data_IF_359439494880
#
_entry.id   IF_359439494880
#
_cell.length_a   1.000
_cell.length_b   1.000
_cell.length_c   1.000
_cell.angle_alpha   90.00
_cell.angle_beta   90.00
_cell.angle_gamma   90.00
#
_symmetry.space_group_name_H-M   'P 1'
#
loop_
_entity.id
_entity.type
_entity.pdbx_description
1 polymer ?
#
# COMPACT_ATOMS: atom_id res chain seq x y z
N UNK A 1 14.00 -5.38 9.44
CA UNK A 1 13.24 -4.88 10.52
C UNK A 1 12.99 -5.87 11.53
N UNK A 2 12.77 -6.36 12.55
CA UNK A 2 11.65 -7.50 13.76
C UNK A 2 10.89 -6.82 13.26
N UNK A 3 9.62 -7.67 13.24
CA UNK A 3 8.35 -7.06 12.95
C UNK A 3 7.57 -6.85 14.11
N UNK A 4 7.46 -6.96 15.47
CA UNK A 4 7.11 -6.78 16.79
C UNK A 4 8.01 -4.95 17.06
N UNK A 5 9.60 -4.75 16.47
CA UNK A 5 9.78 -3.32 16.61
C UNK A 5 9.05 -2.62 16.18
N UNK A 6 8.73 -2.91 14.49
CA UNK A 6 8.14 -2.02 13.94
C UNK A 6 6.60 -1.37 14.57
N UNK A 7 5.78 -2.56 15.36
CA UNK A 7 5.00 -2.40 15.98
C UNK A 7 5.24 -1.77 16.97
N UNK A 8 5.73 -1.94 17.62
CA UNK A 8 6.19 -1.00 19.50
C UNK A 8 6.37 0.46 18.96
N UNK A 9 7.48 0.73 18.01
CA UNK A 9 8.00 1.97 17.35
C UNK A 9 6.48 2.55 16.99
N UNK A 10 5.50 2.32 16.02
CA UNK A 10 4.13 2.49 15.87
C UNK A 10 3.09 3.23 17.14
N UNK A 11 3.49 2.43 17.78
CA UNK A 11 2.66 2.19 19.27
C UNK A 11 3.21 3.56 19.95
N UNK A 12 4.79 3.66 19.96
CA UNK A 12 5.03 5.52 20.87
C UNK A 12 4.61 6.48 19.66
N UNK A 13 4.61 6.01 18.20
CA UNK A 13 4.60 7.76 17.02
C UNK A 13 3.39 7.88 17.60
N UNK A 14 2.01 7.15 17.74
CA UNK A 14 0.98 7.05 18.02
C UNK A 14 0.83 8.39 19.18
N UNK A 15 0.99 7.91 20.37
CA UNK A 15 1.47 8.33 21.59
C UNK A 15 2.11 9.90 21.29
N UNK A 16 2.82 9.58 20.53
CA UNK A 16 3.80 11.00 20.20
C UNK A 16 2.50 12.10 19.59
N UNK A 17 2.01 11.63 18.48
CA UNK A 17 0.98 12.44 17.57
C UNK A 17 0.35 12.84 18.49
N UNK A 18 -0.92 11.91 19.46
CA UNK A 18 -1.84 12.40 20.28
C UNK A 18 -1.20 13.48 21.20
N UNK A 19 -0.29 12.85 21.73
CA UNK A 19 0.41 13.72 23.10
C UNK A 19 0.68 15.33 22.03
N UNK A 20 0.93 15.45 21.53
CA UNK A 20 1.64 16.92 20.88
C UNK A 20 0.10 17.33 20.54
N UNK A 21 -0.48 16.60 19.84
CA UNK A 21 -2.17 17.25 20.02
C UNK A 21 -2.61 17.69 21.02
N UNK A 22 -2.67 16.92 22.38
CA UNK A 22 -3.07 17.50 23.37
C UNK A 22 -2.32 18.01 24.42
N UNK A 23 -0.94 18.95 24.02
CA UNK A 23 0.33 19.50 24.69
C UNK A 23 0.62 18.91 25.85
N UNK A 24 0.60 17.32 25.65
CA UNK A 24 1.26 16.68 27.19
C UNK A 24 2.71 16.83 27.00
N UNK A 25 3.14 17.45 27.07
CA UNK A 25 4.87 17.33 26.47
C UNK A 25 5.23 16.24 27.25
N UNK A 26 5.58 15.98 28.72
CA UNK A 26 6.28 14.76 29.29
C UNK A 26 6.10 13.28 28.33
N UNK A 27 4.74 13.22 27.70
CA UNK A 27 4.35 11.99 26.99
C UNK A 27 4.69 11.85 25.66
N UNK A 28 4.71 13.49 24.56
CA UNK A 28 5.66 13.63 23.80
C UNK A 28 6.89 13.63 24.01
N UNK A 29 7.83 14.11 24.75
CA UNK A 29 9.03 13.74 25.06
C UNK A 29 9.40 12.50 24.92
N UNK A 30 8.67 11.49 26.42
CA UNK A 30 9.02 10.14 26.10
C UNK A 30 8.87 8.88 24.55
N UNK A 31 7.94 9.55 24.62
CA UNK A 31 7.64 8.99 23.05
C UNK A 31 8.21 9.09 22.02
N UNK A 32 8.94 10.53 21.89
CA UNK A 32 10.03 10.60 20.94
C UNK A 32 11.53 9.72 21.12
N UNK A 33 11.82 9.99 22.47
CA UNK A 33 13.06 9.02 23.12
C UNK A 33 12.55 7.81 22.73
N UNK A 34 11.81 7.10 23.02
CA UNK A 34 11.77 5.85 23.13
C UNK A 34 11.04 5.35 21.39
N UNK A 35 10.72 6.19 20.46
CA UNK A 35 11.25 5.82 19.12
C UNK A 35 12.51 5.84 18.48
N UNK A 36 13.33 6.88 18.87
CA UNK A 36 14.76 7.16 18.33
C UNK A 36 15.50 5.29 19.10
N UNK A 37 15.14 5.50 20.31
CA UNK A 37 15.85 4.35 20.74
C UNK A 37 15.20 3.08 19.99
N UNK A 38 14.04 2.46 20.04
CA UNK A 38 13.61 0.86 18.93
C UNK A 38 14.34 1.19 17.40
N UNK A 39 14.19 2.93 16.96
CA UNK A 39 14.75 3.23 15.78
C UNK A 39 16.41 2.05 15.51
N UNK A 40 17.16 3.01 16.60
CA UNK A 40 18.24 2.82 16.70
C UNK A 40 18.70 1.48 16.73
N UNK A 41 17.95 0.41 17.58
CA UNK A 41 18.38 -0.65 17.71
C UNK A 41 17.53 -1.75 16.94
N UNK A 42 16.59 -1.49 16.06
CA UNK A 42 15.80 -2.61 14.85
C UNK A 42 16.38 -3.42 14.45
N UNK A 43 17.64 -3.91 14.69
CA UNK A 43 18.30 -5.35 14.28
C UNK A 43 17.96 -6.32 15.61
N UNK A 44 17.86 -5.86 16.53
CA UNK A 44 17.60 -6.53 18.01
C UNK A 44 16.12 -7.05 18.08
N UNK A 45 15.82 -8.26 18.85
CA UNK A 45 14.79 -8.38 19.28
C UNK A 45 13.93 -8.23 20.31
N UNK A 46 13.91 -6.21 20.57
CA UNK A 46 13.43 -6.04 21.93
C UNK A 46 12.37 -6.59 23.00
N UNK A 47 11.19 -7.10 22.10
CA UNK A 47 10.61 -7.98 23.06
C UNK A 47 10.94 -9.21 23.78
N UNK A 48 12.23 -9.48 23.48
CA UNK A 48 12.92 -10.79 23.62
C UNK A 48 14.49 -10.73 24.70
N UNK A 49 14.81 -9.42 24.54
CA UNK A 49 15.50 -8.69 25.88
C UNK A 49 15.23 -8.93 27.24
N UNK A 50 16.22 -9.42 28.17
CA UNK A 50 15.89 -8.98 29.27
C UNK A 50 15.64 -7.38 29.81
N UNK A 51 15.28 -7.35 31.24
CA UNK A 51 15.59 -5.89 31.97
C UNK A 51 17.08 -5.16 31.64
N UNK A 52 17.82 -5.82 32.19
CA UNK A 52 19.05 -5.19 32.02
C UNK A 52 19.71 -5.21 30.50
N UNK A 53 19.41 -5.86 29.42
CA UNK A 53 19.91 -5.36 28.17
C UNK A 53 19.33 -4.66 27.89
N UNK A 54 17.42 -4.10 28.06
CA UNK A 54 16.95 -3.22 27.52
C UNK A 54 17.56 -2.02 27.97
N UNK A 55 17.70 -2.03 29.75
CA UNK A 55 18.06 -0.79 30.54
C UNK A 55 19.04 -0.26 29.64
N UNK A 56 20.23 -1.20 29.29
CA UNK A 56 21.48 -0.36 28.96
C UNK A 56 21.50 -0.12 27.49
N UNK A 57 20.08 -0.06 26.72
CA UNK A 57 20.06 0.26 25.69
C UNK A 57 19.06 1.61 25.63
N UNK A 58 19.16 2.02 27.02
CA UNK A 58 18.66 3.57 27.16
C UNK A 58 17.13 3.65 27.54
N UNK A 59 16.56 2.64 27.03
CA UNK A 59 14.79 2.32 27.92
C UNK A 59 15.00 2.70 29.22
N UNK A 60 13.83 3.49 29.74
CA UNK A 60 13.55 3.68 31.34
C UNK A 60 12.15 2.87 31.60
N UNK A 61 12.43 2.32 33.29
CA UNK A 61 11.59 1.01 33.93
C UNK A 61 10.27 0.82 33.51
N UNK A 62 9.79 2.32 33.23
CA UNK A 62 8.26 2.59 32.88
C UNK A 62 8.11 2.03 31.20
N UNK A 63 9.53 2.34 30.27
CA UNK A 63 8.98 1.70 28.67
C UNK A 63 9.65 0.17 28.85
N UNK A 64 10.19 -0.64 29.99
CA UNK A 64 10.88 -1.92 29.59
C UNK A 64 9.63 -2.72 30.55
N UNK A 65 8.58 -2.16 31.38
CA UNK A 65 7.40 -2.64 31.03
C UNK A 65 6.56 -2.66 30.75
N UNK A 66 6.15 -1.76 29.63
CA UNK A 66 5.29 -1.65 28.41
C UNK A 66 5.91 -2.42 27.30
N UNK A 67 7.42 -2.94 27.45
CA UNK A 67 7.89 -3.67 26.12
C UNK A 67 7.46 -5.02 26.73
N UNK A 68 7.28 -5.58 27.96
CA UNK A 68 6.82 -6.78 28.52
C UNK A 68 5.89 -6.94 28.17
N UNK A 69 4.43 -5.73 28.58
CA UNK A 69 3.21 -6.08 28.71
C UNK A 69 3.31 -6.40 27.16
N UNK A 70 3.27 -5.57 26.11
CA UNK A 70 3.15 -5.53 24.37
C UNK A 70 3.70 -7.32 24.01
N UNK A 71 4.63 -7.68 24.70
CA UNK A 71 5.49 -8.88 24.53
C UNK A 71 4.36 -10.08 24.63
N UNK A 72 3.38 -10.18 25.93
CA UNK A 72 2.45 -10.70 25.81
C UNK A 72 1.63 -10.37 25.11
N UNK A 73 0.53 -9.35 25.54
CA UNK A 73 -0.89 -8.99 24.79
C UNK A 73 -0.82 -8.58 23.75
N UNK A 74 0.28 -7.98 22.89
CA UNK A 74 0.73 -7.48 21.92
C UNK A 74 -0.14 -5.85 21.78
N UNK A 75 -0.36 -5.51 22.87
CA UNK A 75 -0.71 -3.63 23.31
C UNK A 75 -0.31 -2.87 24.17
N UNK A 76 0.11 -2.24 24.70
CA UNK A 76 0.28 -0.71 25.38
C UNK A 76 -0.63 -0.28 26.50
N UNK A 77 -1.44 -0.86 27.24
CA UNK A 77 -2.67 -0.34 27.76
C UNK A 77 -2.57 1.12 27.93
N UNK A 78 -1.33 1.43 28.56
CA UNK A 78 -1.61 3.06 29.05
C UNK A 78 -1.57 4.13 27.71
N UNK A 79 -0.94 3.55 26.72
CA UNK A 79 -0.58 3.83 25.29
C UNK A 79 -2.31 4.12 24.87
N UNK A 80 -3.09 2.87 24.49
CA UNK A 80 -4.20 2.88 23.81
C UNK A 80 -4.78 3.76 24.67
N UNK A 81 -5.16 3.60 26.11
CA UNK A 81 -5.84 4.31 26.95
C UNK A 81 -5.88 5.81 26.71
N UNK A 82 -4.93 6.63 26.23
CA UNK A 82 -4.57 7.89 25.61
C UNK A 82 -4.99 8.30 24.13
N UNK A 83 -5.06 7.38 23.57
CA UNK A 83 -5.56 7.18 22.01
C UNK A 83 -6.63 7.37 22.21
N UNK A 84 -7.26 6.20 22.97
CA UNK A 84 -9.03 6.25 22.45
C UNK A 84 -9.50 7.93 23.54
N UNK A 85 -8.97 7.95 24.05
CA UNK A 85 -8.89 9.42 24.56
C UNK A 85 -9.68 10.66 23.68
N UNK A 86 -9.33 10.40 22.30
CA UNK A 86 -9.85 11.25 21.28
C UNK A 86 -10.76 10.48 20.68
N UNK A 87 -11.95 11.44 19.75
CA UNK A 87 -12.78 10.98 18.74
C UNK A 87 -12.09 10.08 17.47
N UNK A 88 -12.96 8.83 17.06
CA UNK A 88 -12.16 8.35 16.25
C UNK A 88 -11.67 9.17 14.99
N UNK A 89 -12.58 10.10 14.59
CA UNK A 89 -12.61 10.87 13.50
C UNK A 89 -11.10 11.65 13.44
N UNK A 90 -11.07 12.32 15.09
CA UNK A 90 -9.62 13.20 15.37
C UNK A 90 -8.09 12.49 15.24
N UNK A 91 -8.75 10.85 15.76
CA UNK A 91 -7.42 9.87 15.57
C UNK A 91 -6.90 9.80 13.77
N UNK A 92 -7.96 9.66 13.13
CA UNK A 92 -7.78 9.45 11.84
C UNK A 92 -7.41 10.69 11.00
N UNK A 93 -7.32 12.18 11.22
CA UNK A 93 -6.66 13.05 10.79
C UNK A 93 -5.16 13.71 11.32
N UNK A 94 -5.04 12.72 12.90
CA UNK A 94 -3.41 13.66 13.37
C UNK A 94 -2.80 12.10 13.27
N UNK A 95 -3.39 11.35 13.47
CA UNK A 95 -1.96 9.83 13.55
C UNK A 95 -1.33 10.11 12.18
N UNK A 96 -1.74 9.98 10.69
CA UNK A 96 -1.32 9.84 9.74
C UNK A 96 -0.26 11.23 9.32
N UNK A 97 0.75 11.08 8.72
CA UNK A 97 1.58 12.12 8.77
C UNK A 97 1.60 13.22 7.91
N UNK A 98 0.15 13.26 7.06
CA UNK A 98 -0.13 14.15 6.53
C UNK A 98 -0.43 15.72 6.97
N UNK A 99 -0.49 16.11 7.94
CA UNK A 99 -1.01 17.17 8.73
C UNK A 99 0.12 17.52 9.36
N UNK A 100 0.86 18.43 9.24
CA UNK A 100 1.71 18.95 10.72
C UNK A 100 0.32 19.63 11.44
N UNK A 101 0.87 18.46 13.16
CA UNK A 101 0.11 18.80 13.94
C UNK A 101 -0.36 20.05 14.90
N UNK A 102 0.81 21.23 14.50
CA UNK A 102 0.51 22.69 14.69
C UNK A 102 -0.24 23.60 14.03
N UNK A 103 -0.54 23.11 12.57
CA UNK A 103 -1.54 23.58 11.70
C UNK A 103 -3.12 22.96 12.28
N UNK A 104 -3.45 21.65 12.58
CA UNK A 104 -4.69 20.75 12.82
C UNK A 104 -4.68 21.69 13.95
N UNK A 105 -4.29 21.29 15.06
CA UNK A 105 -4.48 21.84 16.61
C UNK A 105 -4.61 23.90 16.21
N UNK A 106 -3.78 24.82 15.30
CA UNK A 106 -4.00 25.93 15.80
C UNK A 106 -5.62 25.74 14.55
N UNK A 107 -5.96 25.51 14.07
CA UNK A 107 -7.52 25.12 13.04
C UNK A 107 -8.34 24.94 14.40
N UNK A 108 -8.20 24.27 14.93
CA UNK A 108 -8.94 23.55 16.05
C UNK A 108 -9.33 24.62 17.06
N UNK A 109 -8.51 25.46 17.35
CA UNK A 109 -8.44 26.27 18.56
C UNK A 109 -9.20 27.30 17.57
N UNK A 110 -8.71 28.03 16.70
CA UNK A 110 -9.11 29.55 15.65
C UNK A 110 -10.52 29.38 15.74
N UNK A 111 -11.05 28.21 14.73
CA UNK A 111 -12.32 27.99 14.44
C UNK A 111 -13.26 26.82 15.17
N UNK A 112 -12.93 26.76 16.07
CA UNK A 112 -13.55 25.92 17.40
C UNK A 112 -14.04 24.83 16.86
N UNK A 113 -13.27 24.33 15.84
CA UNK A 113 -14.14 22.78 15.50
C UNK A 113 -13.90 21.98 15.96
N UNK A 114 -15.27 21.28 16.32
CA UNK A 114 -15.82 19.95 16.95
C UNK A 114 -16.95 19.05 16.17
N UNK A 115 -16.80 19.07 14.76
CA UNK A 115 -17.29 17.64 14.19
C UNK A 115 -16.20 17.88 12.73
N UNK A 116 -15.80 16.97 12.31
CA UNK A 116 -15.43 16.51 11.19
C UNK A 116 -16.00 16.98 10.07
N UNK A 117 -17.28 17.30 9.89
CA UNK A 117 -17.48 18.15 8.81
C UNK A 117 -17.37 19.82 9.22
N UNK A 118 -17.07 20.56 10.25
CA UNK A 118 -16.71 21.61 10.09
C UNK A 118 -15.14 21.50 9.91
N UNK A 119 -14.37 20.78 9.83
CA UNK A 119 -13.15 20.51 9.36
C UNK A 119 -13.30 20.37 7.92
N UNK A 120 -14.19 20.33 7.22
CA UNK A 120 -13.71 19.65 5.80
C UNK A 120 -14.50 21.15 5.27
N UNK A 121 -15.88 21.73 5.55
CA UNK A 121 -16.47 22.97 5.62
C UNK A 121 -15.31 24.00 5.56
N UNK A 122 -13.73 24.09 6.40
CA UNK A 122 -13.13 25.04 6.93
C UNK A 122 -12.08 24.80 5.71
N UNK A 123 -11.72 23.83 5.28
CA UNK A 123 -10.56 23.67 4.12
C UNK A 123 -11.23 23.75 3.15
N UNK A 124 -12.40 23.84 3.04
CA UNK A 124 -13.58 24.11 1.58
C UNK A 124 -13.68 25.57 1.27
N UNK A 125 -13.30 26.43 2.64
CA UNK A 125 -13.43 28.03 2.30
C UNK A 125 -12.75 29.13 2.11
N UNK A 126 -13.31 29.75 1.21
CA UNK A 126 -12.28 30.82 0.66
C UNK A 126 -10.92 31.30 1.59
N UNK A 127 -11.21 31.30 2.64
CA UNK A 127 -10.54 31.58 3.77
C UNK A 127 -9.24 30.99 3.82
N UNK A 128 -9.78 28.97 3.54
CA UNK A 128 -8.10 28.14 3.49
C UNK A 128 -7.95 28.49 1.62
N UNK A 129 -8.69 28.66 1.15
CA UNK A 129 -8.06 28.82 -0.66
C UNK A 129 -6.63 29.51 0.13
N UNK A 130 -7.39 31.21 0.35
CA UNK A 130 -6.55 32.26 0.21
C UNK A 130 -5.46 31.98 1.10
N UNK A 131 -5.00 31.21 2.68
CA UNK A 131 -4.38 30.80 3.20
C UNK A 131 -3.12 29.70 2.44
N UNK A 132 -3.67 28.78 2.25
CA UNK A 132 -2.61 27.97 1.88
C UNK A 132 -2.86 27.26 0.08
N UNK A 133 -3.72 28.51 -0.30
CA UNK A 133 -3.67 27.93 -2.07
C UNK A 133 -4.63 26.69 -2.37
N UNK A 134 -5.44 27.26 -3.49
CA UNK A 134 -6.60 25.82 -3.93
C UNK A 134 -6.26 24.27 -4.07
N UNK A 135 -5.14 24.03 -4.51
CA UNK A 135 -4.67 23.17 -4.57
C UNK A 135 -4.10 22.39 -2.70
N UNK A 136 -3.39 23.03 -2.17
CA UNK A 136 -3.19 22.08 -1.10
C UNK A 136 -4.50 22.47 -0.23
N UNK A 137 -5.46 23.44 -0.71
CA UNK A 137 -6.78 23.00 0.51
C UNK A 137 -7.48 22.05 0.13
N UNK A 138 -7.63 21.64 -1.39
CA UNK A 138 -7.94 20.69 -1.96
C UNK A 138 -7.54 19.32 -1.36
N UNK A 139 -6.53 19.34 -1.10
CA UNK A 139 -5.90 18.15 -0.70
C UNK A 139 -5.76 17.84 0.82
N UNK A 140 -6.08 18.85 1.53
CA UNK A 140 -6.34 18.64 3.18
C UNK A 140 -7.69 18.40 3.31
N UNK A 141 -8.96 19.11 2.48
CA UNK A 141 -10.46 18.66 2.42
C UNK A 141 -10.46 16.86 1.92
N UNK A 142 -9.65 16.32 0.93
CA UNK A 142 -9.65 15.09 0.42
C UNK A 142 -9.53 14.26 1.62
N UNK A 143 -8.06 14.53 2.44
CA UNK A 143 -7.76 13.62 3.75
C UNK A 143 -8.51 14.04 4.83
N UNK A 144 -9.34 15.00 4.67
CA UNK A 144 -10.13 14.57 5.92
C UNK A 144 -11.41 13.88 5.70
N UNK A 145 -12.38 14.31 4.22
CA UNK A 145 -13.29 13.52 3.53
C UNK A 145 -12.95 12.18 3.92
N UNK A 146 -11.78 11.98 3.41
CA UNK A 146 -11.57 10.33 3.25
C UNK A 146 -11.18 9.90 5.02
N UNK A 147 -11.31 10.20 6.19
CA UNK A 147 -10.67 9.77 7.24
C UNK A 147 -11.57 8.96 7.99
N UNK A 148 -12.63 8.56 7.14
CA UNK A 148 -13.69 7.83 7.78
C UNK A 148 -14.17 6.46 6.30
N UNK A 149 -13.70 5.69 6.60
CA UNK A 149 -13.97 4.05 5.76
C UNK A 149 -15.17 3.96 5.56
N UNK A 150 -16.57 5.01 5.42
CA UNK A 150 -17.82 4.83 5.54
C UNK A 150 -18.34 4.93 3.73
N UNK A 151 -17.47 5.14 2.78
CA UNK A 151 -17.64 5.27 1.31
C UNK A 151 -17.44 4.02 0.80
N UNK A 152 -16.83 3.10 1.34
CA UNK A 152 -16.32 1.85 1.05
C UNK A 152 -17.24 0.46 0.90
N UNK A 153 -17.69 -0.16 -0.07
CA UNK A 153 -18.69 -1.07 0.10
C UNK A 153 -18.00 -2.26 0.62
N UNK A 154 -18.27 -2.25 2.33
CA UNK A 154 -18.28 -3.23 2.91
C UNK A 154 -17.75 -4.61 2.57
N UNK A 155 -19.18 -4.99 1.75
CA UNK A 155 -18.81 -6.44 1.22
C UNK A 155 -18.11 -7.23 0.56
N UNK A 156 -16.89 -6.29 0.40
CA UNK A 156 -15.51 -7.04 -0.37
C UNK A 156 -14.74 -7.24 0.85
N UNK A 157 -15.28 -6.40 2.28
CA UNK A 157 -13.98 -6.74 3.14
C UNK A 157 -14.34 -8.05 3.78
N UNK A 158 -15.62 -8.38 4.27
CA UNK A 158 -16.23 -9.86 4.61
C UNK A 158 -16.54 -10.67 3.77
N UNK A 159 -15.98 -11.03 2.27
CA UNK A 159 -15.46 -11.88 1.36
C UNK A 159 -14.81 -13.73 2.46
N UNK A 160 -16.16 -14.33 2.50
CA UNK A 160 -15.59 -15.67 2.89
C UNK A 160 -13.71 -16.39 2.33
N UNK A 161 -13.00 -16.64 3.03
CA UNK A 161 -11.78 -16.97 2.62
C UNK A 161 -11.89 -18.12 2.27
N UNK A 162 -12.64 -19.28 2.24
CA UNK A 162 -12.63 -20.41 1.73
C UNK A 162 -12.36 -20.93 0.40
N UNK A 163 -11.22 -21.33 -0.01
CA UNK A 163 -11.06 -21.27 -1.43
C UNK A 163 -10.98 -20.31 -2.28
N UNK A 164 -10.06 -20.35 -3.35
CA UNK A 164 -9.63 -19.78 -4.24
C UNK A 164 -11.11 -19.76 -5.38
N UNK A 165 -11.05 -18.38 -5.75
CA UNK A 165 -12.28 -18.45 -6.86
C UNK A 165 -11.17 -18.56 -8.21
N UNK A 166 -11.68 -19.17 -9.34
CA UNK A 166 -10.89 -20.12 -10.30
C UNK A 166 -11.59 -19.53 -11.86
N UNK A 167 -12.57 -18.78 -11.48
CA UNK A 167 -12.95 -17.89 -12.71
C UNK A 167 -13.74 -16.71 -12.37
N UNK A 168 -13.98 -15.83 -13.61
CA UNK A 168 -14.75 -14.37 -14.10
C UNK A 168 -15.59 -14.36 -14.71
N UNK A 169 -17.02 -14.36 -14.53
CA UNK A 169 -18.11 -14.73 -15.63
C UNK A 169 -17.56 -15.74 -16.45
N UNK A 170 -17.12 -16.66 -16.37
CA UNK A 170 -17.28 -17.86 -16.88
C UNK A 170 -15.42 -17.97 -17.78
N UNK A 171 -14.46 -17.52 -17.75
CA UNK A 171 -13.81 -17.35 -17.98
C UNK A 171 -12.84 -17.84 -17.08
N UNK A 172 -11.43 -19.02 -17.20
CA UNK A 172 -10.89 -19.33 -16.03
C UNK A 172 -9.72 -18.03 -16.11
N UNK A 173 -9.30 -17.94 -14.66
CA UNK A 173 -8.23 -17.18 -14.02
C UNK A 173 -7.10 -18.49 -13.69
N UNK A 174 -6.12 -17.78 -14.82
CA UNK A 174 -4.83 -18.95 -15.17
C UNK A 174 -3.54 -18.19 -13.79
N UNK A 175 -4.04 -16.98 -13.68
CA UNK A 175 -2.75 -16.57 -12.78
C UNK A 175 -3.26 -15.34 -12.27
N UNK A 176 -1.82 -14.37 -11.48
CA UNK A 176 -1.74 -13.43 -11.01
C UNK A 176 -0.31 -12.74 -11.13
N UNK A 177 -0.65 -11.97 -11.30
CA UNK A 177 1.17 -11.11 -11.39
C UNK A 177 1.83 -9.89 -10.36
N UNK A 178 1.28 -10.22 -9.41
CA UNK A 178 1.02 -9.07 -8.44
C UNK A 178 1.45 -10.03 -6.99
N UNK A 179 2.47 -10.22 -6.60
CA UNK A 179 2.79 -11.30 -5.62
C UNK A 179 4.01 -10.54 -5.09
N UNK A 180 4.50 -10.68 -3.60
CA UNK A 180 5.78 -10.33 -3.01
C UNK A 180 6.78 -11.56 -2.35
N UNK A 181 8.14 -12.35 -2.30
CA UNK A 181 8.42 -12.71 -2.02
C UNK A 181 9.09 -12.25 -0.30
N UNK A 182 10.18 -13.28 -0.14
CA UNK A 182 11.38 -13.05 1.20
C UNK A 182 12.54 -12.01 0.60
N UNK A 183 12.31 -11.84 -0.50
CA UNK A 183 13.60 -10.77 -1.61
C UNK A 183 12.71 -9.53 -1.49
N UNK A 184 11.49 -9.33 -0.99
CA UNK A 184 11.50 -8.20 -0.47
C UNK A 184 10.54 -8.05 1.22
N UNK A 185 9.40 -7.69 1.31
CA UNK A 185 8.61 -7.91 2.58
C UNK A 185 7.60 -8.99 2.45
N UNK A 186 7.45 -9.45 1.33
CA UNK A 186 6.62 -11.13 1.22
C UNK A 186 7.26 -11.78 2.45
N UNK A 187 6.37 -12.99 2.61
CA UNK A 187 7.08 -14.09 3.76
C UNK A 187 7.36 -15.45 3.21
N UNK A 188 6.99 -15.55 1.60
CA UNK A 188 7.12 -16.69 1.48
C UNK A 188 8.14 -16.90 0.30
N UNK A 189 8.88 -18.05 0.22
CA UNK A 189 9.56 -18.15 -0.49
C UNK A 189 9.24 -17.98 -1.88
N UNK A 190 9.65 -17.83 -2.91
CA UNK A 190 9.89 -18.63 -4.87
C UNK A 190 9.05 -19.71 -4.20
N UNK A 191 10.17 -21.18 -4.26
CA UNK A 191 9.34 -22.24 -4.24
C UNK A 191 8.22 -22.25 -3.35
N UNK A 192 7.55 -21.58 -2.66
CA UNK A 192 6.40 -21.68 -1.77
C UNK A 192 5.46 -20.59 -2.10
N UNK A 193 5.37 -19.91 -2.89
CA UNK A 193 4.18 -19.18 -3.53
C UNK A 193 4.12 -19.86 -5.35
N UNK A 194 5.12 -20.56 -5.80
CA UNK A 194 4.92 -21.60 -6.92
C UNK A 194 3.87 -22.58 -6.01
N UNK A 195 4.61 -23.43 -5.25
CA UNK A 195 3.49 -24.59 -4.52
C UNK A 195 2.14 -24.22 -4.31
N UNK A 196 1.79 -22.90 -3.92
CA UNK A 196 0.50 -22.77 -3.59
C UNK A 196 -0.13 -22.33 -5.04
N UNK A 197 0.36 -21.39 -5.82
CA UNK A 197 0.23 -21.17 -7.38
C UNK A 197 -0.49 -22.72 -7.75
N UNK A 198 0.44 -23.53 -7.75
CA UNK A 198 0.46 -24.81 -8.41
C UNK A 198 -0.67 -25.69 -8.12
N UNK A 199 -0.95 -25.38 -6.27
CA UNK A 199 -1.76 -26.07 -5.64
C UNK A 199 -2.93 -25.75 -6.49
N UNK A 200 -3.43 -24.46 -6.77
CA UNK A 200 -4.85 -24.28 -6.94
C UNK A 200 -4.97 -23.92 -8.23
N UNK A 201 -3.92 -25.05 -9.09
CA UNK A 201 -4.31 -25.06 -10.68
C UNK A 201 -3.79 -23.78 -11.50
N UNK A 202 -3.08 -23.09 -10.88
CA UNK A 202 -2.85 -21.51 -11.80
C UNK A 202 -1.32 -22.02 -12.95
N UNK A 203 -1.38 -21.95 -13.53
CA UNK A 203 -0.82 -21.97 -15.34
C UNK A 203 0.69 -21.51 -14.92
N UNK A 204 0.27 -20.12 -14.50
CA UNK A 204 1.33 -18.99 -13.79
C UNK A 204 1.44 -18.53 -12.78
N UNK A 205 2.17 -18.00 -12.03
CA UNK A 205 2.64 -16.64 -11.23
C UNK A 205 3.55 -15.71 -11.45
N UNK A 206 3.32 -14.51 -10.64
CA UNK A 206 4.32 -13.48 -11.46
C UNK A 206 4.77 -13.26 -9.60
N UNK A 207 6.49 -13.06 -10.11
CA UNK A 207 7.67 -12.30 -9.26
C UNK A 207 7.23 -10.91 -9.03
N UNK A 208 6.77 -10.44 -8.10
CA UNK A 208 6.89 -8.62 -8.32
C UNK A 208 7.30 -8.04 -6.81
N UNK A 209 8.54 -8.85 -6.47
CA UNK A 209 8.95 -7.71 -5.59
C UNK A 209 9.16 -6.42 -5.52
N UNK A 210 9.60 -5.64 -3.86
CA UNK A 210 9.66 -4.44 -4.59
C UNK A 210 11.00 -3.73 -5.08
N UNK A 211 11.23 -3.11 -5.33
CA UNK A 211 12.38 -2.34 -5.34
C UNK A 211 13.15 -1.56 -4.09
N UNK A 212 14.46 -1.51 -4.00
CA UNK A 212 15.40 -0.87 -3.21
C UNK A 212 14.71 -0.16 -1.99
N UNK A 213 14.01 1.40 -2.85
CA UNK A 213 13.49 2.41 -2.11
C UNK A 213 12.70 2.06 -1.64
N UNK A 214 12.19 1.24 -1.53
CA UNK A 214 10.49 0.26 -0.85
C UNK A 214 10.94 -0.95 0.38
N UNK A 215 12.51 -0.99 0.36
CA UNK A 215 13.18 -2.17 0.82
C UNK A 215 12.88 -3.07 0.42
N UNK A 216 12.98 -3.04 -0.79
CA UNK A 216 12.98 -4.46 -2.12
C UNK A 216 14.25 -4.48 -2.53
N UNK A 217 14.44 -5.62 -3.24
CA UNK A 217 15.52 -5.86 -4.04
C UNK A 217 16.56 -4.66 -4.76
N UNK A 218 17.82 -4.83 -4.71
CA UNK A 218 18.34 -3.90 -5.80
C UNK A 218 18.89 -5.03 -7.42
N UNK A 219 19.84 -4.17 -8.05
CA UNK A 219 20.04 -4.35 -8.77
C UNK A 219 21.37 -6.18 -9.19
N UNK A 220 21.72 -6.56 -8.16
CA UNK A 220 22.33 -7.70 -8.01
C UNK A 220 21.31 -9.06 -7.64
N UNK A 221 20.60 -8.24 -5.95
CA UNK A 221 19.76 -9.59 -6.25
C UNK A 221 18.57 -9.89 -7.22
N UNK A 222 18.41 -8.93 -8.49
CA UNK A 222 17.78 -9.64 -9.67
C UNK A 222 18.18 -10.47 -10.29
N UNK A 223 19.67 -10.29 -10.30
CA UNK A 223 20.19 -11.16 -11.27
C UNK A 223 20.19 -13.22 -10.08
N UNK A 224 19.99 -12.70 -8.71
CA UNK A 224 20.17 -14.02 -7.88
C UNK A 224 18.53 -13.92 -8.42
N UNK A 225 17.61 -13.87 -7.95
CA UNK A 225 16.40 -14.15 -7.86
C UNK A 225 15.93 -14.49 -9.18
N UNK A 226 16.36 -14.15 -11.17
CA UNK A 226 15.94 -14.50 -12.15
C UNK A 226 16.85 -16.00 -12.07
N UNK A 227 17.61 -16.15 -11.42
CA UNK A 227 18.47 -17.72 -11.74
C UNK A 227 17.78 -18.69 -10.87
N UNK A 228 16.74 -18.47 -9.70
CA UNK A 228 16.32 -19.36 -8.55
C UNK A 228 14.95 -19.55 -9.46
N UNK A 229 14.18 -18.41 -10.30
CA UNK A 229 13.17 -18.66 -11.15
C UNK A 229 13.56 -20.18 -12.11
N UNK A 230 14.83 -19.15 -12.62
CA UNK A 230 14.73 -20.07 -14.26
C UNK A 230 14.99 -21.77 -13.53
N UNK A 231 15.69 -21.74 -12.42
CA UNK A 231 16.23 -23.33 -12.10
C UNK A 231 14.42 -23.79 -11.62
N UNK A 232 14.03 -23.29 -11.04
CA UNK A 232 12.48 -23.50 -11.15
C UNK A 232 11.43 -23.90 -12.09
N UNK A 233 11.71 -23.18 -13.24
CA UNK A 233 10.65 -23.43 -14.34
C UNK A 233 11.19 -24.49 -15.58
N UNK A 234 12.72 -24.85 -15.27
CA UNK A 234 13.26 -25.56 -15.88
C UNK A 234 12.87 -26.70 -15.39
N UNK A 235 12.37 -26.95 -13.86
CA UNK A 235 12.34 -28.20 -13.28
C UNK A 235 10.42 -28.79 -13.19
N UNK A 236 9.90 -27.27 -14.03
CA UNK A 236 8.26 -27.77 -13.75
C UNK A 236 8.05 -27.67 -14.81
N UNK A 237 6.75 -27.79 -15.73
CA UNK A 237 5.56 -27.94 -17.11
C UNK A 237 3.98 -27.30 -16.22
N UNK A 238 3.87 -27.29 -15.31
CA UNK A 238 2.53 -27.56 -14.92
C UNK A 238 2.26 -25.46 -14.36
N UNK A 239 2.85 -24.95 -13.77
CA UNK A 239 2.91 -23.69 -13.52
C UNK A 239 4.26 -22.97 -13.52
N UNK A 240 4.25 -21.61 -14.85
CA UNK A 240 5.39 -21.15 -14.92
C UNK A 240 5.21 -19.76 -13.88
N UNK A 241 6.34 -19.31 -13.28
CA UNK A 241 7.06 -17.95 -13.10
C UNK A 241 7.22 -17.16 -13.65
N UNK A 242 6.90 -16.53 -13.70
CA UNK A 242 7.12 -15.16 -14.52
C UNK A 242 8.06 -13.76 -13.88
N UNK A 243 8.70 -13.37 -14.03
CA UNK A 243 9.84 -12.64 -13.64
C UNK A 243 9.27 -11.04 -13.93
N UNK A 244 8.93 -10.76 -12.70
CA UNK A 244 8.31 -9.24 -12.75
C UNK A 244 9.16 -8.62 -11.63
N UNK A 245 9.16 -7.35 -11.34
CA UNK A 245 8.72 -6.36 -10.45
C UNK A 245 8.19 -5.20 -9.96
N UNK A 246 7.65 -4.89 -8.77
CA UNK A 246 6.98 -3.80 -8.76
C UNK A 246 8.04 -2.34 -8.31
N UNK A 247 8.24 -1.87 -9.30
CA UNK A 247 8.84 -0.63 -9.37
C UNK A 247 8.35 0.68 -8.88
N UNK A 248 9.10 1.18 -7.53
CA UNK A 248 9.03 2.54 -6.93
C UNK A 248 8.51 3.57 -8.33
N UNK A 249 7.40 4.59 -7.98
CA UNK A 249 7.38 5.79 -8.96
C UNK A 249 8.16 6.67 -7.81
N UNK A 250 9.19 7.25 -8.23
CA UNK A 250 10.01 8.20 -7.67
C UNK A 250 8.69 9.54 -7.90
N UNK A 251 9.40 10.66 -7.13
CA UNK A 251 8.45 11.75 -6.91
C UNK A 251 8.22 12.73 -8.36
N UNK A 252 9.36 12.59 -9.39
CA UNK A 252 9.48 12.82 -10.40
C UNK A 252 8.43 11.99 -11.26
N UNK A 253 8.34 11.17 -11.30
CA UNK A 253 7.43 10.42 -11.99
C UNK A 253 8.36 8.94 -12.74
N UNK A 254 9.77 8.96 -12.45
CA UNK A 254 10.56 7.88 -12.97
C UNK A 254 10.78 6.79 -11.92
N UNK A 255 11.06 5.77 -12.79
CA UNK A 255 11.53 4.31 -12.24
C UNK A 255 12.49 3.96 -11.35
N UNK A 256 12.03 3.62 -10.53
CA UNK A 256 13.51 3.44 -9.09
C UNK A 256 14.71 2.83 -9.84
N UNK A 257 14.45 2.09 -10.79
CA UNK A 257 15.29 1.00 -12.00
C UNK A 257 15.84 1.70 -12.57
N UNK A 258 17.16 1.57 -13.61
CA UNK A 258 17.36 1.99 -14.63
C UNK A 258 16.90 1.17 -16.08
N UNK A 259 16.99 1.69 -16.91
CA UNK A 259 16.40 0.84 -18.13
C UNK A 259 17.10 -0.21 -18.58
N UNK A 260 18.33 -0.44 -18.49
CA UNK A 260 18.67 -1.87 -18.61
C UNK A 260 18.65 -2.85 -17.98
N UNK A 261 18.04 -2.43 -16.44
CA UNK A 261 17.63 -3.43 -15.34
C UNK A 261 15.89 -3.76 -15.92
N UNK A 262 15.47 -2.82 -16.20
CA UNK A 262 14.04 -2.91 -16.23
C UNK A 262 14.15 -3.95 -17.76
N UNK A 263 14.52 -3.81 -18.21
CA UNK A 263 14.63 -4.37 -19.95
C UNK A 263 14.71 -6.01 -19.48
N UNK A 264 15.48 -6.43 -17.86
CA UNK A 264 15.54 -7.95 -17.82
C UNK A 264 14.51 -9.15 -17.59
N UNK A 265 13.05 -7.83 -16.99
CA UNK A 265 11.79 -8.54 -16.81
C UNK A 265 11.09 -8.89 -17.45
N UNK A 266 10.39 -9.83 -17.59
CA UNK A 266 9.00 -9.97 -18.50
C UNK A 266 8.07 -9.29 -18.57
N UNK A 267 7.87 -8.34 -17.32
CA UNK A 267 6.65 -7.65 -16.78
C UNK A 267 7.09 -6.45 -16.20
N UNK A 268 6.56 -5.43 -16.02
CA UNK A 268 7.00 -4.02 -14.77
C UNK A 268 5.77 -3.89 -14.32
N UNK A 269 5.41 -3.40 -13.24
CA UNK A 269 4.26 -2.83 -12.37
C UNK A 269 4.69 -2.13 -11.94
N UNK A 270 4.40 -0.25 -12.17
CA UNK A 270 4.52 0.92 -11.45
C UNK A 270 3.61 0.93 -10.21
N UNK A 271 4.07 1.45 -8.77
CA UNK A 271 3.23 1.57 -7.33
C UNK A 271 4.23 2.90 -7.07
N UNK A 272 3.45 3.19 -6.37
CA UNK A 272 3.64 4.45 -5.79
C UNK A 272 3.51 4.15 -4.35
N UNK A 273 4.62 4.56 -3.10
CA UNK A 273 4.39 4.01 -1.36
C UNK A 273 4.59 5.22 -1.22
N UNK A 274 5.46 5.83 -1.58
CA UNK A 274 6.22 6.99 -1.07
C UNK A 274 5.78 8.56 -1.21
N UNK A 275 6.06 9.37 -0.51
CA UNK A 275 5.73 10.87 -1.57
C UNK A 275 4.46 10.90 -1.54
N UNK A 276 3.27 10.92 -0.71
CA UNK A 276 1.66 10.55 -0.65
C UNK A 276 1.13 12.17 -0.32
N UNK A 277 1.71 12.85 0.45
CA UNK A 277 1.30 14.06 0.63
C UNK A 277 1.36 15.09 -0.56
N UNK A 278 1.58 14.51 -1.64
CA UNK A 278 1.51 15.73 -2.92
C UNK A 278 -0.01 16.15 -3.43
N UNK A 279 0.36 18.03 -4.04
CA UNK A 279 -0.88 18.32 -4.66
C UNK A 279 -1.34 17.39 -5.81
N UNK A 280 -2.45 17.54 -6.02
CA UNK A 280 -3.31 16.66 -7.77
C UNK A 280 -2.76 17.04 -8.29
N UNK A 281 -2.29 18.46 -8.68
CA UNK A 281 -1.47 18.17 -10.35
C UNK A 281 -0.15 17.95 -10.28
N UNK A 282 0.86 17.50 -9.08
CA UNK A 282 1.62 16.89 -8.74
C UNK A 282 1.95 15.94 -8.94
N UNK A 283 1.02 15.11 -8.34
CA UNK A 283 0.92 13.80 -7.83
C UNK A 283 -0.02 13.05 -9.20
N UNK A 284 -0.78 14.14 -10.03
CA UNK A 284 -1.48 13.10 -11.27
C UNK A 284 0.34 13.37 -12.42
N UNK A 285 0.72 14.26 -12.34
CA UNK A 285 2.11 14.33 -13.26
C UNK A 285 2.83 13.63 -13.21
N UNK A 286 3.00 13.07 -12.23
CA UNK A 286 3.76 11.92 -11.51
C UNK A 286 3.26 10.65 -12.10
N UNK A 287 2.17 10.19 -11.81
CA UNK A 287 1.59 9.03 -12.15
C UNK A 287 1.54 9.15 -14.09
N UNK A 288 1.09 10.14 -14.37
CA UNK A 288 1.75 10.27 -15.87
C UNK A 288 2.79 10.09 -16.62
N UNK A 289 3.56 10.56 -15.96
CA UNK A 289 5.18 10.19 -16.47
C UNK A 289 5.45 9.07 -16.30
N UNK A 290 5.02 7.95 -15.35
CA UNK A 290 5.36 6.55 -14.71
C UNK A 290 4.40 5.69 -16.11
N UNK A 291 3.28 5.89 -16.34
CA UNK A 291 2.49 5.41 -17.60
C UNK A 291 3.13 5.79 -18.66
N UNK A 292 3.86 6.86 -18.90
CA UNK A 292 4.55 7.06 -20.41
C UNK A 292 5.90 6.00 -20.29
N UNK A 293 6.69 5.60 -19.48
CA UNK A 293 7.45 5.15 -19.82
C UNK A 293 7.46 3.41 -20.86
N UNK A 294 8.36 3.51 -21.72
CA UNK A 294 8.41 2.14 -22.28
C UNK A 294 8.31 0.93 -21.57
N UNK A 295 8.96 0.71 -20.14
CA UNK A 295 8.69 -0.37 -19.18
C UNK A 295 7.37 -0.83 -18.33
N UNK A 296 6.91 0.62 -17.82
CA UNK A 296 5.41 0.16 -17.28
C UNK A 296 3.98 -0.92 -18.21
N UNK A 297 4.06 -1.71 -17.64
CA UNK A 297 3.11 -2.44 -18.11
C UNK A 297 2.02 -3.09 -17.52
N UNK A 298 2.08 -2.79 -16.03
CA UNK A 298 0.86 -2.50 -15.54
C UNK A 298 1.00 -1.24 -14.41
N UNK A 299 0.40 -0.78 -14.17
CA UNK A 299 0.02 0.28 -12.97
C UNK A 299 -0.96 -0.40 -11.62
N UNK A 300 -0.09 -0.48 -10.95
CA UNK A 300 -0.10 -0.81 -9.51
C UNK A 300 -1.33 -0.01 -8.94
N UNK A 301 -2.63 -0.67 -7.79
CA UNK A 301 -2.94 0.33 -7.41
C UNK A 301 -3.51 2.05 -7.24
N UNK A 302 -3.94 2.34 -8.83
CA UNK A 302 -3.75 3.48 -9.29
C UNK A 302 -3.83 4.85 -7.99
N UNK A 303 -4.76 4.71 -6.98
CA UNK A 303 -4.81 5.53 -5.93
C UNK A 303 -3.81 5.52 -4.43
N UNK A 304 -2.86 4.28 -5.03
CA UNK A 304 -2.26 4.04 -3.63
C UNK A 304 -2.69 4.19 -2.45
N UNK A 305 -3.87 4.36 -2.08
CA UNK A 305 -4.92 4.32 -0.76
C UNK A 305 -4.31 3.08 -0.09
N UNK A 306 -4.51 3.03 1.38
CA UNK A 306 -4.28 1.85 2.65
C UNK A 306 -5.42 2.44 3.47
N UNK A 307 -6.80 1.94 3.28
CA UNK A 307 -8.22 2.26 4.19
C UNK A 307 -7.57 2.57 5.52
N UNK A 308 -6.68 1.38 6.27
CA UNK A 308 -6.34 1.35 7.65
C UNK A 308 -5.65 2.70 7.87
N UNK A 309 -4.99 3.33 7.11
CA UNK A 309 -4.25 4.38 7.53
C UNK A 309 -4.34 6.09 6.72
N UNK A 310 -5.93 5.68 5.78
CA UNK A 310 -6.24 6.87 4.82
C UNK A 310 -5.56 7.84 4.65
N UNK A 311 -4.81 7.00 3.51
CA UNK A 311 -3.49 7.24 2.83
C UNK A 311 -4.13 7.47 1.23
N UNK A 312 -3.71 8.03 0.39
CA UNK A 312 -3.94 7.76 -1.03
C UNK A 312 -3.54 8.96 -1.48
N UNK A 313 -3.55 9.22 -3.02
CA UNK A 313 -2.40 10.09 -4.18
C UNK A 313 -4.01 10.41 -4.08
N UNK A 314 -4.25 12.17 -4.23
CA UNK A 314 -4.95 12.95 -4.60
C UNK A 314 -4.29 13.34 -6.23
N UNK A 315 -5.21 12.84 -6.74
CA UNK A 315 -4.68 12.20 -8.21
C UNK A 315 -6.21 12.58 -9.32
N UNK A 316 -6.03 13.19 -10.45
CA UNK A 316 -7.64 12.87 -11.32
C UNK A 316 -7.32 12.04 -11.89
N UNK A 317 -8.10 10.76 -11.40
CA UNK A 317 -7.58 9.59 -11.99
C UNK A 317 -8.34 8.90 -13.50
N UNK A 318 -9.09 10.24 -14.06
CA UNK A 318 -9.68 10.37 -15.36
C UNK A 318 -8.72 10.55 -16.25
N UNK A 319 -7.23 11.52 -16.01
CA UNK A 319 -6.55 11.34 -16.53
C UNK A 319 -5.55 10.66 -16.40
N UNK A 320 -5.50 9.80 -15.14
CA UNK A 320 -4.45 8.30 -15.01
C UNK A 320 -4.78 7.19 -15.96
N UNK A 321 -6.54 7.30 -16.15
CA UNK A 321 -6.69 6.04 -16.64
C UNK A 321 -6.65 6.61 -18.64
N UNK A 322 -7.02 7.91 -18.88
CA UNK A 322 -6.73 7.82 -20.15
C UNK A 322 -5.54 7.97 -20.40
N UNK A 323 -4.43 7.83 -20.27
CA UNK A 323 -3.08 8.00 -20.04
C UNK A 323 -2.84 6.17 -20.12
N UNK A 324 -3.23 5.57 -19.18
CA UNK A 324 -3.40 4.19 -19.37
C UNK A 324 -3.43 3.43 -20.36
N UNK A 325 -4.90 4.28 -21.23
CA UNK A 325 -5.34 3.26 -22.19
C UNK A 325 -4.46 3.96 -23.54
N UNK A 326 -4.02 4.96 -23.89
CA UNK A 326 -3.15 5.47 -24.62
C UNK A 326 -1.99 4.68 -24.75
N UNK A 327 -1.09 4.83 -23.56
CA UNK A 327 -0.36 3.82 -23.44
C UNK A 327 -0.18 2.85 -23.62
N UNK A 328 -1.23 1.66 -23.21
CA UNK A 328 -1.65 0.47 -23.51
C UNK A 328 -0.57 0.08 -22.18
N UNK A 329 -1.30 0.78 -20.77
CA UNK A 329 -0.76 0.34 -19.46
C UNK A 329 -2.05 -0.29 -19.33
N UNK A 330 -1.88 -1.28 -18.56
CA UNK A 330 -2.99 -2.39 -17.85
C UNK A 330 -2.87 -1.93 -16.09
N UNK A 331 -4.36 -1.52 -16.00
CA UNK A 331 -4.90 -0.85 -14.34
C UNK A 331 -4.87 -1.95 -13.62
N UNK A 332 -4.49 -1.93 -12.72
CA UNK A 332 -4.79 -3.51 -11.34
C UNK A 332 -6.07 -3.13 -10.63
N UNK A 333 -6.87 -3.78 -10.55
CA UNK A 333 -7.53 -4.16 -9.38
C UNK A 333 -7.35 -5.28 -8.41
N UNK A 334 -6.63 -4.66 -7.36
CA UNK A 334 -5.84 -4.95 -6.58
C UNK A 334 -7.11 -5.42 -5.68
N UNK A 335 -6.86 -6.78 -4.86
CA UNK A 335 -8.04 -7.11 -3.98
C UNK A 335 -7.23 -7.08 -2.56
N UNK A 336 -6.11 -6.58 -1.99
CA UNK A 336 -5.44 -6.37 -0.66
C UNK A 336 -6.89 -5.87 -0.08
N UNK A 337 -6.98 -6.18 1.33
CA UNK A 337 -7.90 -5.73 2.07
C UNK A 337 -8.08 -4.54 2.20
N UNK A 338 -6.66 -4.17 2.41
CA UNK A 338 -6.34 -2.59 3.08
C UNK A 338 -6.45 -1.45 1.97
N UNK A 339 -6.10 -2.23 0.51
CA UNK A 339 -6.43 -1.44 -0.58
C UNK A 339 -7.53 -0.92 -1.47
N UNK A 340 -8.09 -2.57 -2.34
CA UNK A 340 -9.21 -2.25 -2.95
C UNK A 340 -9.15 -1.33 -3.99
N UNK A 341 -7.96 -1.15 -4.67
CA UNK A 341 -7.72 -0.15 -5.71
C UNK A 341 -7.54 -0.70 -7.09
N UNK A 342 -7.91 -0.37 -8.42
CA UNK A 342 -8.99 0.78 -8.73
C UNK A 342 -9.77 1.04 -7.82
N UNK A 343 -10.27 2.35 -7.54
CA UNK A 343 -11.57 2.79 -6.70
C UNK A 343 -12.77 2.04 -7.47
N UNK A 344 -14.05 1.16 -7.29
CA UNK A 344 -14.59 1.08 -7.58
C UNK A 344 -15.59 1.82 -8.65
N UNK A 345 -15.46 3.09 -8.33
CA UNK A 345 -16.09 4.34 -9.06
C UNK A 345 -15.75 4.51 -10.25
N UNK A 346 -14.23 4.31 -10.86
CA UNK A 346 -13.68 4.24 -11.78
C UNK A 346 -13.74 3.53 -12.90
N UNK A 347 -14.06 1.95 -12.71
CA UNK A 347 -14.50 0.72 -13.51
C UNK A 347 -15.14 0.88 -14.25
N UNK A 348 -16.56 1.75 -14.39
CA UNK A 348 -16.98 1.56 -15.16
C UNK A 348 -16.56 2.58 -16.32
N UNK A 349 -15.96 3.74 -15.64
CA UNK A 349 -15.24 4.51 -16.81
C UNK A 349 -14.05 4.33 -17.47
N UNK A 350 -12.97 3.82 -16.90
CA UNK A 350 -11.91 2.66 -17.47
C UNK A 350 -12.38 1.96 -18.38
N UNK A 351 -13.56 0.67 -17.87
CA UNK A 351 -14.10 -0.14 -19.35
C UNK A 351 -14.65 1.02 -20.35
N UNK A 352 -15.19 1.93 -20.67
CA UNK A 352 -16.07 2.35 -21.29
C UNK A 352 -14.52 3.23 -22.17
N UNK A 353 -13.45 3.37 -21.49
CA UNK A 353 -12.09 4.16 -22.49
C UNK A 353 -11.71 2.79 -23.02
N UNK A 354 -12.10 1.60 -22.77
CA UNK A 354 -11.66 0.21 -23.55
C UNK A 354 -10.14 -0.16 -22.32
N UNK A 355 -9.87 -0.09 -21.62
CA UNK A 355 -8.47 -0.15 -19.97
C UNK A 355 -8.77 -1.69 -20.20
N UNK A 356 -7.75 -2.29 -20.14
CA UNK A 356 -7.30 -3.42 -19.77
C UNK A 356 -7.24 -3.84 -18.69
N UNK A 357 -7.59 -4.44 -17.57
CA UNK A 357 -7.47 -4.43 -16.56
C UNK A 357 -6.56 -5.67 -16.04
N UNK A 358 -5.66 -5.88 -14.72
CA UNK A 358 -4.87 -7.25 -14.25
C UNK A 358 -6.45 -7.41 -12.83
N UNK A 359 -6.14 -8.26 -12.29
CA UNK A 359 -6.88 -9.09 -11.19
C UNK A 359 -6.02 -9.68 -10.17
N UNK A 360 -5.36 -8.56 -8.94
CA UNK A 360 -4.11 -9.30 -8.68
C UNK A 360 -4.40 -8.88 -6.88
N UNK A 361 -3.33 -9.64 -6.25
CA UNK A 361 -3.50 -10.24 -4.80
C UNK A 361 -2.89 -9.16 -4.23
N UNK A 362 -1.66 -8.81 -4.36
CA UNK A 362 -0.49 -8.07 -3.67
C UNK A 362 -0.70 -8.99 -2.45
N UNK A 363 -0.04 -9.97 -2.76
CA UNK A 363 -0.05 -10.89 -1.93
C UNK A 363 1.64 -11.06 -1.26
N UNK A 364 1.23 -11.13 0.26
CA UNK A 364 2.34 -10.74 0.90
C UNK A 364 2.72 -12.42 2.18
N UNK A 365 1.79 -13.05 1.97
CA UNK A 365 1.64 -14.18 2.92
C UNK A 365 0.71 -15.27 2.55
N UNK A 366 0.74 -16.69 2.80
CA UNK A 366 -0.20 -17.53 2.90
C UNK A 366 -1.45 -16.66 2.15
N UNK A 367 -2.21 -16.38 3.47
CA UNK A 367 -3.47 -15.89 3.30
C UNK A 367 -3.64 -14.82 2.60
N UNK A 368 -2.39 -13.67 2.14
CA UNK A 368 -2.69 -12.75 0.93
C UNK A 368 -2.98 -13.31 -0.23
N UNK A 369 -2.39 -14.93 -0.93
CA UNK A 369 -2.59 -15.22 -1.74
C UNK A 369 -4.30 -15.38 -1.97
N UNK A 370 -5.51 -15.10 -1.13
CA UNK A 370 -6.55 -15.51 -1.45
C UNK A 370 -7.23 -14.05 -1.72
N UNK A 371 -6.55 -13.33 -1.66
CA UNK A 371 -7.10 -11.76 -1.66
C UNK A 371 -7.13 -10.94 -3.32
N UNK A 372 -7.06 -12.32 -4.31
CA UNK A 372 -7.43 -11.63 -5.80
C UNK A 372 -8.90 -12.75 -5.53
N UNK A 373 -9.69 -13.09 -4.52
CA UNK A 373 -10.96 -13.30 -4.88
C UNK A 373 -11.92 -11.96 -4.57
N UNK A 374 -11.28 -10.91 -3.97
CA UNK A 374 -11.71 -9.83 -3.88
C UNK A 374 -11.59 -8.89 -4.96
N UNK A 375 -10.67 -8.72 -5.91
CA UNK A 375 -10.02 -8.43 -7.24
C UNK A 375 -11.30 -8.87 -7.97
N UNK A 376 -11.62 -10.63 -8.22
CA UNK A 376 -12.34 -10.85 -9.39
C UNK A 376 -13.86 -10.77 -8.64
N UNK A 377 -14.03 -10.60 -7.77
CA UNK A 377 -15.47 -10.65 -7.23
C UNK A 377 -16.08 -9.36 -7.46
N UNK A 378 -14.87 -8.12 -7.64
CA UNK A 378 -15.42 -6.57 -8.20
C UNK A 378 -15.06 -6.40 -9.72
N UNK A 379 -14.44 -7.30 -9.86
CA UNK A 379 -14.86 -7.32 -11.85
C UNK A 379 -16.00 -8.19 -11.97
N UNK A 380 -16.27 -9.01 -11.51
CA UNK A 380 -17.65 -9.83 -11.75
C UNK A 380 -18.85 -8.88 -11.52
N UNK A 381 -19.24 -8.03 -10.17
CA UNK A 381 -19.94 -7.05 -9.71
C UNK A 381 -19.91 -5.96 -11.27
N UNK A 382 -18.72 -5.46 -11.70
CA UNK A 382 -19.11 -4.68 -12.84
C UNK A 382 -19.46 -5.38 -14.34
N UNK A 383 -19.13 -6.72 -14.62
CA UNK A 383 -19.64 -7.47 -15.37
C UNK A 383 -18.43 -7.02 -16.68
N UNK A 384 -17.10 -7.30 -15.75
CA UNK A 384 -15.81 -6.93 -16.63
C UNK A 384 -15.59 -7.82 -18.24
N UNK A 385 -15.55 -7.68 -19.38
CA UNK A 385 -15.60 -8.87 -20.17
C UNK A 385 -14.02 -9.53 -19.81
N UNK A 386 -14.19 -11.26 -20.15
CA UNK A 386 -12.89 -11.39 -20.36
C UNK A 386 -11.74 -10.80 -21.28
N UNK A 387 -12.27 -10.82 -22.30
CA UNK A 387 -10.77 -9.79 -22.90
C UNK A 387 -10.58 -8.71 -22.72
N UNK A 388 -11.03 -7.96 -21.30
CA UNK A 388 -10.75 -7.25 -20.97
C UNK A 388 -9.63 -7.30 -19.66
N UNK A 389 -9.17 -8.77 -19.44
CA UNK A 389 -8.50 -8.96 -17.89
C UNK A 389 -6.82 -10.13 -18.38
N UNK A 390 -6.37 -9.47 -18.29
CA UNK A 390 -5.19 -10.40 -18.64
C UNK A 390 -4.94 -11.19 -18.00
N UNK A 391 -5.54 -11.99 -16.40
CA UNK A 391 -5.69 -12.99 -16.05
C UNK A 391 -6.46 -14.11 -16.67
N UNK A 392 -7.09 -13.90 -17.59
CA UNK A 392 -8.05 -14.66 -18.11
C UNK A 392 -6.79 -15.64 -19.90
N UNK A 393 -6.11 -14.93 -20.00
CA UNK A 393 -4.94 -15.49 -20.88
C UNK A 393 -3.67 -16.50 -19.90
N UNK A 394 -3.96 -17.79 -20.94
CA UNK A 394 -3.04 -19.03 -20.61
C UNK A 394 -1.51 -18.44 -20.60
N UNK A 395 -1.64 -17.29 -21.31
CA UNK A 395 0.22 -16.50 -21.82
C UNK A 395 -0.36 -14.93 -21.82
N UNK A 396 -0.37 -14.12 -21.12
CA UNK A 396 -0.37 -12.60 -21.50
C UNK A 396 1.17 -11.89 -21.83
N UNK A 397 1.09 -11.13 -23.59
CA UNK A 397 2.46 -11.09 -23.61
C UNK A 397 2.50 -9.49 -23.71
N UNK A 398 2.60 -9.10 -22.81
CA UNK A 398 3.35 -7.82 -22.40
C UNK A 398 3.77 -7.04 -23.65
N UNK A 399 4.93 -7.49 -24.49
CA UNK A 399 5.66 -6.77 -25.78
C UNK A 399 4.64 -6.93 -26.97
N UNK A 400 3.72 -7.69 -26.96
CA UNK A 400 2.69 -7.97 -28.29
C UNK A 400 1.72 -6.58 -27.95
N UNK A 401 1.13 -6.46 -26.62
CA UNK A 401 0.28 -5.69 -26.02
C UNK A 401 0.42 -4.22 -26.69
N UNK A 402 1.93 -3.59 -25.90
CA UNK A 402 2.29 -2.49 -26.06
C UNK A 402 2.73 -1.95 -27.52
N UNK A 403 2.89 -2.88 -28.36
CA UNK A 403 2.86 -2.69 -30.37
C UNK A 403 1.87 -1.91 -30.59
#
# INVERSE_FOLDING_TARGET
MIKDNKKLYYKYFDLYRVSEFKRQKEDSLRAKHNMNNIQQNFGLNLVALSYNDLASLGFDSQTIDEIYEYSVTKDIAYITSKVNSLDNWILRVILPEFFPIDLIRSIFKSENICSKLQLENYFSSEAAIELYGEEHAELYCYFVSNSDNSSFPKKYLDLPSTGLITDVNGAKIYGNFHNHTSYSDGKLSIPQLYEIANSYGRSFVGISDHTKRVNGINEDDVLRQHSEIDAINALSSSCKILKGVECEILQDGELDFSNDTLGLFDYVIAGAHRDMNMVKLAATRRLLRAIESPYTNILAHPSSRLYAKNVGLLVDMHQVIDACVDNKVVIEINGDKDRLDLDPRFIEYALNKGAMFSLDSDTHSVEGFLNINNSISIAKDFNLPAERIINTYPSFEFSKYKK
#
